data_IF_699306049032
#
_entry.id   IF_699306049032
#
_cell.length_a   1.000
_cell.length_b   1.000
_cell.length_c   1.000
_cell.angle_alpha   90.00
_cell.angle_beta   90.00
_cell.angle_gamma   90.00
#
_symmetry.space_group_name_H-M   'P 1'
#
loop_
_entity.id
_entity.type
_entity.pdbx_description
1 polymer ?
#
# COMPACT_ATOMS: atom_id res chain seq x y z
N UNK A 1 61.79 27.55 49.88
CA UNK A 1 60.26 27.19 49.64
C UNK A 1 59.73 27.54 47.86
N UNK A 2 59.36 26.24 47.67
CA UNK A 2 58.96 25.68 46.20
C UNK A 2 57.46 25.77 46.30
N UNK A 3 56.54 26.66 45.96
CA UNK A 3 55.48 26.91 45.63
C UNK A 3 54.64 25.92 44.70
N UNK A 4 54.34 24.99 44.98
CA UNK A 4 53.76 23.62 43.93
C UNK A 4 52.43 23.60 43.92
N UNK A 5 51.68 24.90 43.87
CA UNK A 5 50.20 24.63 43.73
C UNK A 5 49.77 25.35 42.37
N UNK A 6 48.36 24.97 41.89
CA UNK A 6 47.45 25.39 41.04
C UNK A 6 48.06 25.48 39.49
N UNK A 7 48.29 24.67 38.69
CA UNK A 7 48.37 24.26 37.37
C UNK A 7 46.91 23.21 36.89
N UNK A 8 46.99 22.32 38.05
CA UNK A 8 46.20 20.87 37.94
C UNK A 8 44.21 21.47 37.46
N UNK A 9 43.92 22.58 38.08
CA UNK A 9 42.40 22.85 37.85
C UNK A 9 41.59 23.27 36.96
N UNK A 10 42.37 24.02 35.74
CA UNK A 10 41.64 24.71 34.46
C UNK A 10 41.33 23.28 33.27
N UNK A 11 42.18 22.67 33.06
CA UNK A 11 42.12 21.63 31.83
C UNK A 11 40.85 20.46 32.93
N UNK A 12 40.85 20.46 33.69
CA UNK A 12 39.99 19.26 34.55
C UNK A 12 38.73 19.98 34.75
N UNK A 13 38.43 21.77 34.67
CA UNK A 13 37.07 22.17 34.47
C UNK A 13 36.46 22.37 33.32
N UNK A 14 37.44 22.64 32.07
CA UNK A 14 37.32 22.72 30.73
C UNK A 14 36.54 20.94 29.98
N UNK A 15 37.39 20.48 30.31
CA UNK A 15 36.93 19.10 30.46
C UNK A 15 35.47 18.61 30.88
N UNK A 16 35.43 18.85 32.11
CA UNK A 16 33.96 18.36 33.08
C UNK A 16 33.21 19.06 32.32
N UNK A 17 33.24 20.76 31.88
CA UNK A 17 31.97 21.43 31.54
C UNK A 17 31.60 20.91 29.72
N UNK A 18 33.09 20.48 28.72
CA UNK A 18 32.76 19.91 27.08
C UNK A 18 32.09 18.31 27.91
N UNK A 19 32.36 17.43 28.59
CA UNK A 19 31.54 16.55 29.26
C UNK A 19 30.14 16.14 29.39
N UNK A 20 29.70 17.06 30.55
CA UNK A 20 28.47 18.09 30.64
C UNK A 20 27.72 18.36 29.22
N UNK A 21 28.34 19.01 28.24
CA UNK A 21 27.75 19.74 27.11
C UNK A 21 27.36 18.57 26.20
N UNK A 22 28.62 17.62 26.08
CA UNK A 22 27.91 16.76 24.83
C UNK A 22 27.07 15.44 25.97
N UNK A 23 26.77 15.17 26.71
CA UNK A 23 26.22 14.54 27.75
C UNK A 23 24.62 14.90 27.56
N UNK A 24 24.46 16.52 28.13
CA UNK A 24 23.24 17.12 27.66
C UNK A 24 23.18 16.78 25.96
N UNK A 25 23.82 17.25 25.51
CA UNK A 25 23.23 17.36 23.51
C UNK A 25 23.31 15.78 23.08
N UNK A 26 23.84 14.90 24.01
CA UNK A 26 23.27 13.72 23.42
C UNK A 26 21.69 12.99 24.52
N UNK A 27 21.74 13.91 25.65
CA UNK A 27 20.16 13.43 25.90
C UNK A 27 19.31 13.96 25.12
N UNK A 28 19.50 15.01 24.83
CA UNK A 28 18.75 16.27 23.73
C UNK A 28 18.46 15.66 22.63
N UNK A 29 19.36 15.27 22.02
CA UNK A 29 19.27 14.36 20.74
C UNK A 29 18.47 12.92 20.97
N UNK A 30 18.48 12.29 21.57
CA UNK A 30 17.91 10.77 21.90
C UNK A 30 16.38 11.19 22.94
N UNK A 31 16.21 12.57 23.69
CA UNK A 31 14.91 12.86 23.64
C UNK A 31 13.86 13.35 21.94
N UNK A 32 14.68 14.27 21.10
CA UNK A 32 14.13 14.21 20.05
C UNK A 32 14.30 13.30 18.95
N UNK A 33 14.78 12.33 19.35
CA UNK A 33 14.94 11.07 18.46
C UNK A 33 13.14 10.51 19.53
N UNK A 34 13.12 10.69 20.19
CA UNK A 34 11.96 9.72 20.72
C UNK A 34 10.96 10.69 20.48
N UNK A 35 10.45 11.83 20.25
CA UNK A 35 10.05 12.77 20.02
C UNK A 35 9.51 12.99 18.33
N UNK A 36 10.46 12.62 17.70
CA UNK A 36 10.61 12.68 15.97
C UNK A 36 9.35 11.57 15.57
N UNK A 37 8.20 12.61 14.81
CA UNK A 37 7.41 12.22 14.55
C UNK A 37 7.95 12.29 12.49
N UNK A 38 7.22 10.98 12.23
CA UNK A 38 7.26 10.69 10.51
C UNK A 38 5.57 10.63 10.15
N UNK A 39 6.18 11.40 8.92
CA UNK A 39 4.70 10.96 8.37
C UNK A 39 4.72 10.03 7.39
N UNK A 40 3.42 9.23 6.72
CA UNK A 40 3.98 8.17 5.59
C UNK A 40 4.35 9.27 4.59
N UNK A 41 5.13 8.47 3.41
CA UNK A 41 5.57 9.23 2.42
C UNK A 41 3.77 9.43 1.42
N UNK A 42 4.24 10.75 0.99
CA UNK A 42 3.08 11.23 0.56
C UNK A 42 2.76 10.32 -0.74
N UNK A 43 3.48 9.39 -1.91
CA UNK A 43 3.42 8.53 -2.47
C UNK A 43 2.71 7.19 -1.80
N UNK A 44 3.06 6.67 -1.18
CA UNK A 44 2.56 5.68 -0.52
C UNK A 44 1.03 5.62 0.11
N UNK A 45 0.71 7.12 0.62
CA UNK A 45 -0.23 7.46 0.98
C UNK A 45 -1.32 7.79 -0.20
N UNK A 46 -1.15 8.27 -1.49
CA UNK A 46 -1.92 8.40 -2.72
C UNK A 46 -1.91 6.83 -3.13
N UNK A 47 -1.12 6.19 -3.11
CA UNK A 47 -1.15 4.78 -3.67
C UNK A 47 -2.49 4.17 -2.69
N UNK A 48 -2.02 3.95 -1.71
CA UNK A 48 -3.36 3.62 -0.72
C UNK A 48 -4.82 3.97 -0.95
N UNK A 49 -4.72 5.30 -0.95
CA UNK A 49 -6.23 5.87 -2.01
C UNK A 49 -7.05 5.18 -3.05
N UNK A 50 -6.01 4.91 -3.99
CA UNK A 50 -6.15 4.52 -5.17
C UNK A 50 -6.26 3.05 -4.91
N UNK A 51 -5.93 2.87 -4.10
CA UNK A 51 -6.30 1.06 -4.14
C UNK A 51 -7.47 0.91 -3.24
N UNK A 52 -7.84 1.98 -2.52
CA UNK A 52 -9.16 1.87 -1.35
C UNK A 52 -10.06 1.87 -2.65
N UNK A 53 -10.09 3.01 -3.73
CA UNK A 53 -11.03 3.28 -4.47
C UNK A 53 -10.88 2.16 -5.15
N UNK A 54 -10.29 2.08 -5.77
CA UNK A 54 -10.72 0.49 -6.99
C UNK A 54 -11.05 -0.77 -6.23
N UNK A 55 -10.78 -1.08 -4.78
CA UNK A 55 -11.30 -1.97 -4.12
C UNK A 55 -13.02 -1.61 -3.34
N UNK A 56 -13.49 -0.43 -2.91
CA UNK A 56 -14.69 -0.09 -2.65
C UNK A 56 -15.56 -0.04 -4.40
N UNK A 57 -14.99 0.56 -5.37
CA UNK A 57 -15.46 0.17 -6.61
C UNK A 57 -15.95 -0.88 -7.20
N UNK A 58 -15.13 -1.75 -6.61
CA UNK A 58 -14.93 -3.70 -7.45
C UNK A 58 -16.67 -4.51 -6.27
N UNK A 59 -16.33 -3.64 -5.06
CA UNK A 59 -17.02 -4.34 -4.34
C UNK A 59 -18.68 -3.64 -4.48
N UNK A 60 -19.01 -2.44 -4.40
CA UNK A 60 -20.19 -1.51 -4.58
C UNK A 60 -20.42 -1.71 -5.98
N UNK A 61 -20.14 -2.40 -7.04
CA UNK A 61 -20.48 -2.40 -8.08
C UNK A 61 -21.59 -3.85 -8.38
N UNK A 62 -22.64 -3.04 -9.06
CA UNK A 62 -24.08 -3.80 -9.00
C UNK A 62 -24.29 -4.71 -10.42
N UNK A 63 -23.03 -5.15 -10.91
CA UNK A 63 -23.03 -5.30 -12.24
C UNK A 63 -23.00 -6.66 -11.79
N UNK A 64 -23.87 -7.55 -12.63
CA UNK A 64 -23.68 -9.31 -12.46
C UNK A 64 -22.13 -9.89 -13.01
N UNK A 65 -21.67 -11.02 -11.59
CA UNK A 65 -20.26 -11.05 -12.31
C UNK A 65 -20.51 -12.53 -12.35
N UNK A 66 -20.49 -12.86 -13.86
CA UNK A 66 -20.99 -14.09 -14.66
C UNK A 66 -19.78 -15.31 -14.46
N UNK A 67 -17.99 -15.10 -14.36
CA UNK A 67 -17.30 -15.53 -13.99
C UNK A 67 -17.33 -16.32 -12.15
N UNK A 68 -16.77 -17.34 -12.27
CA UNK A 68 -16.43 -18.36 -11.22
C UNK A 68 -15.15 -17.12 -10.45
N UNK A 69 -14.18 -16.74 -11.15
CA UNK A 69 -12.88 -15.92 -10.77
C UNK A 69 -12.89 -14.63 -9.85
N UNK A 70 -14.39 -14.33 -10.05
CA UNK A 70 -14.59 -12.95 -9.40
C UNK A 70 -14.93 -13.27 -7.97
N UNK A 71 -15.28 -14.23 -7.49
CA UNK A 71 -15.09 -14.94 -6.00
C UNK A 71 -13.48 -14.74 -5.53
N UNK A 72 -12.63 -15.00 -6.57
CA UNK A 72 -11.61 -14.57 -5.87
C UNK A 72 -11.09 -13.29 -5.41
N UNK A 73 -11.28 -12.29 -6.38
CA UNK A 73 -11.15 -11.06 -6.61
C UNK A 73 -12.21 -10.63 -5.57
N UNK A 74 -13.24 -10.75 -5.24
CA UNK A 74 -14.43 -9.96 -4.21
C UNK A 74 -13.59 -10.39 -2.93
N UNK A 75 -12.92 -11.93 -2.32
CA UNK A 75 -12.46 -12.55 -1.16
C UNK A 75 -11.23 -11.59 -0.73
N UNK A 76 -9.87 -11.22 -1.82
CA UNK A 76 -8.80 -10.57 -1.63
C UNK A 76 -9.52 -9.59 -1.33
N UNK A 77 -10.31 -8.57 -2.18
CA UNK A 77 -10.85 -7.34 -1.54
C UNK A 77 -11.52 -6.54 -0.29
N UNK A 78 -12.41 -7.61 0.18
CA UNK A 78 -13.31 -7.33 1.22
C UNK A 78 -11.79 -7.90 2.25
N UNK A 79 -10.83 -8.38 2.14
CA UNK A 79 -9.81 -8.75 3.48
C UNK A 79 -9.02 -7.38 3.22
N UNK A 80 -8.92 -7.15 2.13
CA UNK A 80 -8.45 -5.35 2.53
C UNK A 80 -9.33 -4.10 2.70
N UNK A 81 -10.19 -4.03 2.59
CA UNK A 81 -11.65 -2.89 2.86
C UNK A 81 -11.18 -2.32 3.49
N UNK A 82 -11.10 -2.71 4.79
CA UNK A 82 -10.84 -2.47 6.70
C UNK A 82 -9.58 -1.79 6.54
N UNK A 83 -8.51 -2.80 6.04
CA UNK A 83 -7.37 -2.11 6.31
C UNK A 83 -6.92 -0.67 5.83
N UNK A 84 -7.21 -0.77 3.73
CA UNK A 84 -7.43 0.49 3.89
C UNK A 84 -7.86 1.46 4.22
N UNK A 85 -9.13 1.41 5.22
CA UNK A 85 -9.90 2.22 5.93
C UNK A 85 -9.76 2.45 7.43
N UNK A 86 -8.52 1.47 8.06
CA UNK A 86 -7.40 2.14 9.07
C UNK A 86 -6.50 2.88 8.42
N UNK A 87 -5.93 2.62 7.15
CA UNK A 87 -4.72 3.11 6.61
C UNK A 87 -4.95 4.72 6.45
N UNK A 88 -5.74 5.09 5.67
CA UNK A 88 -6.18 6.54 5.12
C UNK A 88 -6.25 7.43 6.17
N UNK A 89 -7.07 7.75 6.72
CA UNK A 89 -6.62 8.80 7.66
C UNK A 89 -5.63 8.71 8.81
N UNK A 90 -4.93 7.73 8.92
CA UNK A 90 -3.40 7.76 9.54
C UNK A 90 -2.07 8.36 8.52
N UNK A 91 -2.78 7.85 7.62
CA UNK A 91 -1.44 8.66 6.67
C UNK A 91 -0.93 10.05 6.38
N UNK A 92 -2.01 10.58 6.72
CA UNK A 92 -1.65 12.03 6.57
C UNK A 92 -1.33 12.25 8.35
N UNK A 93 -1.29 11.55 9.08
CA UNK A 93 -0.77 11.65 10.66
C UNK A 93 0.63 11.33 10.84
N UNK A 94 1.39 12.21 11.90
CA UNK A 94 3.16 12.17 12.36
C UNK A 94 2.57 10.97 13.33
N UNK A 95 3.48 10.43 13.37
CA UNK A 95 3.69 9.09 14.07
C UNK A 95 5.16 8.64 14.62
N UNK A 96 5.42 7.77 15.56
CA UNK A 96 6.71 7.62 16.30
C UNK A 96 6.62 6.44 15.03
N UNK A 97 8.26 6.26 14.95
CA UNK A 97 8.59 5.25 13.77
C UNK A 97 8.28 4.05 13.72
N UNK A 98 7.91 3.32 14.96
CA UNK A 98 7.47 2.15 14.79
C UNK A 98 6.11 1.99 14.46
N UNK A 99 4.97 3.02 14.46
CA UNK A 99 3.78 2.79 13.96
C UNK A 99 4.00 3.12 12.81
N UNK A 100 4.96 4.54 12.12
CA UNK A 100 4.60 4.46 10.92
C UNK A 100 5.41 2.92 10.00
N UNK A 101 6.31 2.19 10.84
CA UNK A 101 6.55 1.10 10.14
C UNK A 101 5.73 -0.21 9.76
N UNK A 102 4.17 -0.10 11.06
CA UNK A 102 3.49 -0.84 11.03
C UNK A 102 2.42 -0.42 9.72
N UNK A 103 2.35 0.30 9.33
CA UNK A 103 0.97 1.45 8.55
C UNK A 103 1.43 0.79 7.37
N UNK A 104 3.06 0.84 6.78
CA UNK A 104 4.10 0.61 5.56
C UNK A 104 4.31 -0.67 5.61
N UNK A 105 3.97 -1.77 6.66
CA UNK A 105 3.86 -3.28 6.55
C UNK A 105 2.64 -3.73 5.98
N UNK A 106 1.69 -2.63 6.44
CA UNK A 106 0.10 -3.55 6.36
C UNK A 106 0.02 -2.97 4.93
N UNK A 107 0.35 -1.84 4.62
CA UNK A 107 -0.30 -1.08 3.28
C UNK A 107 0.74 -2.01 2.09
N UNK A 108 1.92 -2.68 2.46
CA UNK A 108 2.77 -3.32 1.54
C UNK A 108 2.07 -4.72 1.20
N UNK A 109 1.79 -5.43 2.21
CA UNK A 109 0.65 -6.36 2.24
C UNK A 109 -0.49 -6.50 1.21
N UNK A 110 -1.34 -5.20 1.42
CA UNK A 110 -2.48 -4.73 0.93
C UNK A 110 -1.73 -5.10 -0.73
N UNK A 111 -0.84 -4.06 -1.22
CA UNK A 111 -0.33 -4.26 -2.81
C UNK A 111 0.53 -5.66 -3.14
N UNK A 112 0.86 -6.76 -2.35
CA UNK A 112 0.96 -7.93 -3.04
C UNK A 112 -0.20 -8.57 -3.09
N UNK A 113 -0.77 -8.41 -2.30
CA UNK A 113 -2.71 -8.86 -2.72
C UNK A 113 -3.38 -9.08 -3.76
N UNK A 114 -3.19 -7.23 -3.75
CA UNK A 114 -3.38 -6.70 -5.15
C UNK A 114 -3.03 -7.36 -6.66
N UNK A 115 -2.00 -7.08 -5.97
CA UNK A 115 -1.12 -7.90 -7.77
C UNK A 115 -1.85 -9.35 -7.83
N UNK A 116 -1.96 -10.14 -7.19
CA UNK A 116 -3.15 -11.36 -7.60
C UNK A 116 -4.58 -10.61 -7.78
N UNK A 117 -5.17 -9.87 -7.16
CA UNK A 117 -6.09 -9.46 -7.88
C UNK A 117 -6.18 -8.88 -9.04
N UNK A 118 -5.77 -8.39 -9.57
CA UNK A 118 -5.21 -8.07 -10.62
C UNK A 118 -5.09 -8.90 -11.76
N UNK A 119 -3.98 -9.99 -11.37
CA UNK A 119 -3.79 -11.05 -12.31
C UNK A 119 -5.35 -11.74 -12.93
N UNK A 120 -5.92 -11.85 -12.03
CA UNK A 120 -7.41 -12.68 -12.10
C UNK A 120 -8.85 -11.72 -12.48
N UNK A 121 -8.37 -10.87 -12.20
CA UNK A 121 -8.99 -9.89 -13.41
C UNK A 121 -8.51 -9.79 -14.67
N UNK A 122 -7.50 -9.92 -14.75
CA UNK A 122 -6.94 -10.21 -16.81
C UNK A 122 -7.27 -11.51 -17.10
N UNK A 123 -7.50 -12.46 -16.34
CA UNK A 123 -8.33 -13.55 -16.65
C UNK A 123 -9.33 -13.63 -16.77
N UNK A 124 -10.23 -12.81 -16.32
CA UNK A 124 -11.77 -12.70 -16.52
C UNK A 124 -11.82 -12.27 -17.38
N UNK A 125 -11.61 -10.87 -17.95
CA UNK A 125 -11.66 -10.55 -19.48
C UNK A 125 -11.42 -10.95 -20.83
N UNK A 126 -9.97 -12.03 -20.19
CA UNK A 126 -9.78 -12.75 -21.56
C UNK A 126 -10.62 -13.91 -21.98
N UNK A 127 -11.30 -14.61 -20.54
CA UNK A 127 -12.01 -15.68 -21.01
C UNK A 127 -13.30 -15.04 -21.36
N UNK A 128 -13.77 -13.94 -20.73
CA UNK A 128 -14.98 -13.13 -21.00
C UNK A 128 -14.77 -12.61 -22.64
N UNK A 129 -13.95 -12.34 -23.20
CA UNK A 129 -13.46 -11.80 -24.76
C UNK A 129 -13.86 -12.93 -25.72
N UNK A 130 -12.99 -14.13 -25.05
CA UNK A 130 -12.82 -15.43 -25.95
C UNK A 130 -14.34 -15.58 -26.05
N UNK A 131 -15.48 -15.63 -25.07
CA UNK A 131 -16.97 -16.34 -25.11
C UNK A 131 -17.86 -15.36 -25.90
N UNK A 132 -17.07 -14.43 -25.85
CA UNK A 132 -18.32 -13.11 -26.40
C UNK A 132 -17.76 -13.82 -28.17
N UNK A 133 -16.85 -13.94 -28.40
CA UNK A 133 -16.22 -13.91 -29.76
C UNK A 133 -16.87 -15.45 -30.05
N UNK A 134 -16.54 -16.55 -29.25
CA UNK A 134 -17.49 -17.92 -29.95
C UNK A 134 -19.03 -17.77 -30.37
N UNK A 135 -19.52 -16.82 -29.09
CA UNK A 135 -20.91 -16.40 -29.16
C UNK A 135 -21.48 -15.56 -30.59
N UNK A 136 -20.26 -14.72 -30.85
CA UNK A 136 -20.75 -13.75 -31.97
C UNK A 136 -20.34 -15.03 -33.65
N UNK A 137 -19.36 -16.06 -33.46
CA UNK A 137 -19.28 -16.72 -34.64
C UNK A 137 -20.19 -17.81 -35.05
N UNK A 138 -21.01 -17.97 -33.88
CA UNK A 138 -22.61 -19.16 -33.82
C UNK A 138 -23.58 -18.36 -34.40
N UNK A 139 -23.49 -17.11 -33.91
CA UNK A 139 -24.49 -16.46 -35.18
C UNK A 139 -24.02 -15.92 -36.05
N UNK A 140 -23.13 -15.22 -36.54
CA UNK A 140 -22.61 -15.56 -38.07
C UNK A 140 -22.90 -17.01 -39.12
N UNK A 141 -22.55 -17.63 -38.11
CA UNK A 141 -22.92 -19.32 -39.10
C UNK A 141 -24.41 -19.97 -39.18
N UNK A 142 -25.21 -19.26 -38.32
CA UNK A 142 -26.47 -19.64 -38.86
C UNK A 142 -27.27 -18.73 -39.40
N UNK A 143 -26.85 -18.10 -40.24
CA UNK A 143 -27.46 -17.62 -41.70
C UNK A 143 -27.92 -18.89 -42.40
N UNK A 144 -29.27 -18.95 -42.42
CA UNK A 144 -29.39 -19.77 -43.71
C UNK A 144 -28.87 -19.90 -44.81
N UNK A 145 -28.08 -20.84 -45.11
CA UNK A 145 -27.59 -21.15 -46.59
C UNK A 145 -29.27 -21.64 -47.16
N UNK A 146 -29.39 -20.07 -47.97
CA UNK A 146 -30.19 -20.47 -49.15
C UNK A 146 -29.76 -22.09 -49.97
N UNK A 147 -30.77 -23.28 -49.14
CA UNK A 147 -30.37 -24.67 -50.49
C UNK A 147 -31.73 -24.90 -51.00
N UNK A 148 -31.98 -24.75 -52.25
CA UNK A 148 -32.28 -25.72 -53.43
C UNK A 148 -33.78 -26.10 -53.36
N UNK A 149 -34.94 -25.32 -54.28
CA UNK A 149 -35.30 -26.23 -55.33
C UNK A 149 -35.72 -25.49 -56.45
N UNK A 150 -35.35 -26.28 -57.16
CA UNK A 150 -35.64 -26.21 -59.31
C UNK A 150 -36.82 -27.05 -59.24
N UNK A 151 -37.75 -26.36 -59.76
CA UNK A 151 -38.99 -27.13 -60.15
C UNK A 151 -38.89 -26.61 -61.55
N UNK A 152 -38.86 -27.83 -62.10
CA UNK A 152 -39.19 -28.58 -63.64
C UNK A 152 -39.50 -27.00 -64.69
#
# INVERSE_FOLDING_TARGET
>A
MTNNESIQSADSLVNGALFQHLSKTRIEKEKMMKETQFNMDECWTRIADDLYHRTCNYLEDKTPKTNKLHAIVRDIRMGHKHRLEFILPRATQRYKAYTCFILFESLHLCLQTEGIALYYLDRIRKEEEAAQTASNEVVASSAPTSNDCTIL
#
